data_IF_557873772695
#
_entry.id   IF_557873772695
#
_cell.length_a   1.000
_cell.length_b   1.000
_cell.length_c   1.000
_cell.angle_alpha   90.00
_cell.angle_beta   90.00
_cell.angle_gamma   90.00
#
_symmetry.space_group_name_H-M   'P 1'
#
loop_
_entity.id
_entity.type
_entity.pdbx_description
1 polymer ?
#
# COMPACT_ATOMS: atom_id res chain seq x y z
N UNK A 1 -10.28 13.86 -13.91
CA UNK A 1 -9.30 14.49 -12.64
C UNK A 1 -7.80 15.34 -13.06
N UNK A 2 -7.44 16.10 -12.35
CA UNK A 2 -6.33 16.93 -13.55
C UNK A 2 -5.15 16.24 -12.81
N UNK A 3 -4.25 15.74 -13.99
CA UNK A 3 -3.21 15.19 -13.71
C UNK A 3 -2.36 16.02 -14.82
N UNK A 4 -1.06 16.03 -13.84
CA UNK A 4 0.04 16.56 -14.26
C UNK A 4 1.04 15.53 -14.94
N UNK A 5 1.99 16.26 -16.16
CA UNK A 5 3.31 14.80 -16.16
C UNK A 5 4.06 14.35 -15.19
N UNK A 6 4.58 15.59 -14.17
CA UNK A 6 4.95 15.36 -13.13
C UNK A 6 4.32 14.66 -12.58
N UNK A 7 3.16 14.56 -12.14
CA UNK A 7 2.49 13.52 -11.37
C UNK A 7 2.57 12.00 -11.78
N UNK A 8 2.33 12.24 -13.16
CA UNK A 8 2.61 10.69 -13.95
C UNK A 8 4.16 10.01 -13.84
N UNK A 9 5.13 10.84 -13.84
CA UNK A 9 6.42 10.36 -14.04
C UNK A 9 6.39 9.93 -12.67
N UNK A 10 5.92 11.34 -11.33
CA UNK A 10 6.26 10.82 -9.79
C UNK A 10 5.47 9.10 -9.32
N UNK A 11 4.44 9.19 -10.14
CA UNK A 11 3.68 7.62 -10.03
C UNK A 11 4.31 6.46 -10.76
N UNK A 12 5.32 6.71 -11.83
CA UNK A 12 5.86 5.52 -12.69
C UNK A 12 7.32 5.84 -11.86
N UNK A 13 7.93 6.10 -10.88
CA UNK A 13 8.50 6.03 -10.47
C UNK A 13 8.49 5.62 -9.04
N UNK A 14 7.46 5.73 -8.59
CA UNK A 14 7.19 5.24 -7.33
C UNK A 14 6.81 3.52 -7.64
N UNK A 15 6.12 2.83 -8.87
CA UNK A 15 5.57 2.04 -8.55
C UNK A 15 7.50 1.19 -9.28
N UNK A 16 8.28 1.82 -9.72
CA UNK A 16 9.16 1.38 -9.78
C UNK A 16 10.35 1.45 -8.75
N UNK A 17 10.14 1.89 -7.50
CA UNK A 17 10.47 1.77 -6.42
C UNK A 17 10.18 0.85 -5.83
N UNK A 18 8.54 0.82 -5.55
CA UNK A 18 7.94 -0.55 -4.72
C UNK A 18 8.56 -1.63 -5.23
N UNK A 19 8.43 -2.04 -6.52
CA UNK A 19 8.94 -3.43 -7.12
C UNK A 19 10.44 -3.56 -7.10
N UNK A 20 11.28 -2.75 -6.48
CA UNK A 20 12.50 -3.16 -6.05
C UNK A 20 12.09 -3.72 -4.27
N UNK A 21 11.39 -3.94 -4.04
CA UNK A 21 11.54 -3.56 -2.52
C UNK A 21 11.00 -5.83 -2.27
N UNK A 22 11.97 -6.15 -3.04
CA UNK A 22 11.60 -7.81 -3.03
C UNK A 22 11.86 -8.44 -1.98
N UNK A 23 12.47 -7.86 -0.91
CA UNK A 23 12.12 -8.63 0.75
C UNK A 23 10.69 -7.96 1.48
N UNK A 24 9.99 -7.47 1.24
CA UNK A 24 8.73 -7.01 1.53
C UNK A 24 7.70 -7.47 1.17
N UNK A 25 6.48 -7.01 1.77
CA UNK A 25 5.27 -7.74 1.14
C UNK A 25 4.22 -6.59 1.46
N UNK A 26 3.85 -5.65 0.55
CA UNK A 26 2.71 -5.12 0.74
C UNK A 26 1.63 -5.24 1.16
N UNK A 27 0.79 -4.64 2.05
CA UNK A 27 -0.80 -4.87 2.97
C UNK A 27 -1.45 -3.79 2.20
N UNK A 28 -2.78 -4.22 2.17
CA UNK A 28 -3.76 -3.70 1.60
C UNK A 28 -5.06 -3.99 1.90
N UNK A 29 -5.73 -3.71 1.96
CA UNK A 29 -7.47 -3.77 2.57
C UNK A 29 -7.79 -4.69 2.12
N UNK A 30 -8.24 -4.65 0.29
CA UNK A 30 -9.16 -6.00 -0.10
C UNK A 30 -8.39 -5.80 -1.48
N UNK A 31 -9.52 -6.74 -2.14
CA UNK A 31 -8.84 -7.34 -3.68
C UNK A 31 -8.98 -6.05 -4.48
N UNK A 32 -9.60 -5.10 -4.24
CA UNK A 32 -9.91 -3.97 -5.33
C UNK A 32 -8.65 -2.74 -5.53
N UNK A 33 -7.51 -2.62 -4.31
CA UNK A 33 -7.23 -2.00 -4.47
C UNK A 33 -5.28 -2.99 -4.81
N UNK A 34 -5.25 -4.30 -4.80
CA UNK A 34 -4.30 -5.12 -4.80
C UNK A 34 -4.73 -5.08 -6.96
N UNK A 35 -5.50 -5.33 -6.92
CA UNK A 35 -5.55 -5.15 -8.51
C UNK A 35 -5.26 -3.42 -8.85
N UNK A 36 -5.75 -2.57 -8.21
CA UNK A 36 -5.40 -1.26 -8.27
C UNK A 36 -3.94 -1.12 -9.42
N UNK A 37 -3.11 -1.60 -7.51
CA UNK A 37 -1.41 -1.68 -7.78
C UNK A 37 -0.71 -2.60 -8.83
N UNK A 38 -1.40 -3.80 -9.37
CA UNK A 38 -1.12 -4.62 -10.92
C UNK A 38 -1.72 -3.77 -12.07
N UNK A 39 -2.59 -3.19 -12.05
CA UNK A 39 -2.73 -2.35 -13.00
C UNK A 39 -1.45 -1.33 -12.94
N UNK A 40 -1.40 -0.59 -12.22
CA UNK A 40 -0.38 0.41 -12.64
C UNK A 40 1.60 -0.07 -12.44
N UNK A 41 1.37 -1.49 -12.72
CA UNK A 41 2.42 -2.23 -12.83
C UNK A 41 3.06 -3.04 -11.89
N UNK A 42 2.46 -2.53 -10.49
CA UNK A 42 3.39 -3.43 -9.36
C UNK A 42 3.26 -5.12 -9.58
N UNK A 43 4.53 -5.78 -9.26
CA UNK A 43 4.03 -7.20 -9.61
C UNK A 43 4.98 -7.63 -8.11
N UNK A 44 5.29 -7.25 -6.94
CA UNK A 44 5.50 -8.04 -6.28
C UNK A 44 4.72 -8.37 -5.27
N UNK A 45 4.85 -9.00 -4.13
CA UNK A 45 3.56 -9.65 -3.54
C UNK A 45 2.91 -8.18 -2.94
N UNK A 46 1.69 -9.04 -2.42
CA UNK A 46 0.33 -8.16 -1.90
C UNK A 46 -0.47 -8.91 -0.95
N UNK A 47 -0.65 -8.82 0.14
CA UNK A 47 -1.55 -9.39 1.43
C UNK A 47 -2.77 -8.22 1.59
N UNK A 48 -3.75 -9.07 1.48
CA UNK A 48 -4.91 -8.40 1.39
C UNK A 48 -5.93 -8.66 3.03
N UNK A 49 -5.85 -7.57 3.41
CA UNK A 49 -6.32 -8.19 5.10
C UNK A 49 -7.30 -8.68 5.19
N UNK A 50 -8.40 -7.92 4.31
CA UNK A 50 -9.85 -8.75 4.45
C UNK A 50 -9.98 -10.18 4.50
N UNK A 51 -8.76 -10.78 3.93
CA UNK A 51 -9.12 -12.49 3.74
C UNK A 51 -8.62 -13.09 5.04
N UNK A 52 -7.95 -12.28 6.06
CA UNK A 52 -7.87 -12.55 7.40
C UNK A 52 -8.62 -12.24 8.32
N UNK A 53 -8.85 -13.30 9.13
CA UNK A 53 -10.21 -12.88 10.31
C UNK A 53 -10.09 -12.69 11.49
N UNK A 54 -9.24 -11.19 10.94
CA UNK A 54 -9.38 -9.98 12.18
C UNK A 54 -7.88 -10.13 12.32
N UNK A 55 -7.57 -9.17 13.16
CA UNK A 55 -5.83 -8.62 13.48
C UNK A 55 -4.88 -9.32 14.15
N UNK A 56 -5.92 -10.27 15.28
CA UNK A 56 -4.66 -11.28 15.38
C UNK A 56 -4.38 -12.06 14.32
N UNK A 57 -4.79 -12.93 13.74
CA UNK A 57 -4.32 -14.39 12.92
C UNK A 57 -3.92 -13.36 11.52
N UNK A 58 -3.90 -12.34 11.65
CA UNK A 58 -3.21 -11.05 10.15
C UNK A 58 -2.10 -11.36 10.90
N UNK A 59 -1.43 -10.53 12.34
CA UNK A 59 -0.26 -10.66 12.69
C UNK A 59 0.37 -11.46 13.04
N UNK A 60 -0.18 -12.90 13.63
CA UNK A 60 0.74 -14.07 13.93
C UNK A 60 1.43 -14.81 12.21
N UNK A 61 0.08 -14.48 11.28
CA UNK A 61 0.97 -14.73 10.32
C UNK A 61 1.73 -14.20 9.32
N UNK A 62 1.85 -12.78 9.71
CA UNK A 62 2.72 -11.49 8.97
C UNK A 62 4.52 -11.40 9.92
N UNK A 63 3.75 -12.02 10.93
CA UNK A 63 5.24 -12.26 11.84
C UNK A 63 6.45 -12.47 11.23
N UNK A 64 6.45 -13.62 10.04
CA UNK A 64 7.51 -14.20 9.73
C UNK A 64 7.86 -13.27 8.66
N UNK A 65 7.52 -12.72 8.16
CA UNK A 65 7.81 -11.47 6.98
C UNK A 65 9.20 -10.61 7.32
N UNK A 66 10.13 -10.39 6.81
CA UNK A 66 11.03 -9.53 7.36
C UNK A 66 10.64 -7.87 7.34
N UNK A 67 9.87 -7.48 6.23
CA UNK A 67 9.29 -5.88 6.28
C UNK A 67 8.09 -5.90 5.25
N UNK A 68 7.26 -5.02 6.05
CA UNK A 68 5.89 -4.81 5.62
C UNK A 68 6.01 -3.18 5.02
N UNK A 69 5.12 -3.20 3.96
CA UNK A 69 5.28 -2.09 3.61
C UNK A 69 3.21 -1.87 3.38
N UNK A 70 3.07 -0.91 4.46
CA UNK A 70 1.49 -1.04 4.73
C UNK A 70 0.56 0.39 3.55
N UNK A 71 -0.02 -0.22 2.61
CA UNK A 71 -0.59 1.04 2.15
C UNK A 71 -2.14 0.47 3.01
N UNK A 72 -2.79 0.76 3.93
CA UNK A 72 -4.06 0.86 3.71
C UNK A 72 -4.23 2.38 3.37
N UNK A 73 -6.18 2.14 3.05
CA UNK A 73 -6.92 3.50 3.08
C UNK A 73 -6.53 4.89 3.87
N UNK A 74 -6.77 5.99 3.76
CA UNK A 74 -6.49 7.01 4.44
C UNK A 74 -7.75 7.25 5.21
N UNK A 75 -8.46 6.59 4.79
CA UNK A 75 -10.02 6.38 5.49
C UNK A 75 -9.66 6.17 7.44
N UNK A 76 -10.90 6.65 7.91
CA UNK A 76 -10.53 5.88 9.69
C UNK A 76 -10.23 4.72 10.05
N UNK A 77 -11.02 3.94 8.99
CA UNK A 77 -10.87 2.67 9.30
C UNK A 77 -9.21 1.81 9.01
N UNK A 78 -8.75 2.71 7.88
CA UNK A 78 -7.24 2.18 7.49
C UNK A 78 -6.30 2.74 8.19
N UNK A 79 -6.71 3.94 8.75
CA UNK A 79 -5.73 4.53 9.69
C UNK A 79 -5.48 3.87 11.29
N UNK A 80 -7.03 3.46 11.44
CA UNK A 80 -6.96 2.71 13.00
C UNK A 80 -6.46 1.07 12.48
N UNK A 81 -6.59 0.30 11.64
CA UNK A 81 -5.96 -0.29 11.07
C UNK A 81 -4.57 -0.27 11.38
N UNK A 82 -3.51 0.55 10.26
CA UNK A 82 -2.33 0.85 10.62
C UNK A 82 -1.55 0.35 11.89
N UNK A 83 -2.48 1.91 12.92
CA UNK A 83 -2.18 2.06 13.95
C UNK A 83 -1.56 1.04 14.97
N UNK A 84 -2.86 -0.32 14.65
CA UNK A 84 -2.74 -1.12 15.55
C UNK A 84 -1.91 -2.50 14.84
N UNK A 85 -1.49 -2.49 13.59
CA UNK A 85 -0.55 -3.55 13.07
C UNK A 85 1.06 -2.96 13.79
N UNK A 86 1.06 -1.88 13.20
CA UNK A 86 2.51 -1.23 13.86
C UNK A 86 2.41 -1.32 15.74
N UNK A 87 1.51 -1.12 16.55
CA UNK A 87 1.57 -1.68 17.68
C UNK A 87 2.33 -2.92 17.99
N UNK A 88 1.13 -4.00 17.11
CA UNK A 88 1.61 -5.10 17.71
C UNK A 88 2.89 -6.33 16.72
N UNK A 89 3.11 -5.11 15.63
CA UNK A 89 4.56 -5.83 15.18
C UNK A 89 5.57 -4.84 15.00
N UNK A 90 5.53 -4.03 15.47
CA UNK A 90 7.27 -3.05 15.31
C UNK A 90 8.41 -3.28 15.78
N UNK A 91 8.38 -4.07 16.93
CA UNK A 91 9.30 -4.89 17.46
C UNK A 91 10.12 -6.40 16.44
N UNK A 92 9.18 -6.68 15.72
CA UNK A 92 9.21 -8.19 15.41
C UNK A 92 9.36 -8.11 14.14
N UNK A 93 8.69 -6.97 13.02
CA UNK A 93 8.83 -6.64 11.69
C UNK A 93 9.47 -5.19 11.37
N UNK A 94 9.98 -5.35 9.96
CA UNK A 94 10.63 -4.09 9.79
C UNK A 94 8.94 -3.27 9.18
N UNK A 95 8.45 -2.04 9.79
CA UNK A 95 7.23 -1.78 8.75
C UNK A 95 7.80 -0.40 8.48
N UNK A 96 7.20 -0.31 7.20
CA UNK A 96 7.58 0.75 6.00
C UNK A 96 6.43 1.46 5.95
N UNK A 97 6.13 3.15 6.43
CA UNK A 97 5.11 3.79 6.06
C UNK A 97 5.16 4.64 5.20
N UNK A 98 6.38 4.86 4.55
CA UNK A 98 6.69 5.87 3.47
C UNK A 98 6.55 5.78 2.60
N UNK A 99 6.05 5.08 1.89
CA UNK A 99 5.24 4.81 0.76
C UNK A 99 3.63 5.67 0.80
N UNK A 100 3.06 5.05 1.84
CA UNK A 100 2.09 5.88 1.79
C UNK A 100 2.34 7.23 1.61
N UNK A 101 3.13 7.48 2.40
CA UNK A 101 3.28 9.44 2.76
C UNK A 101 3.59 9.86 0.85
N UNK A 102 4.43 8.80 0.42
CA UNK A 102 5.00 9.61 -1.15
C UNK A 102 3.73 9.50 -1.84
N UNK A 103 2.51 8.48 -1.59
CA UNK A 103 1.41 8.01 -2.42
C UNK A 103 0.90 9.69 -2.25
N UNK A 104 0.77 9.92 -0.54
CA UNK A 104 -0.14 11.29 -0.87
C UNK A 104 0.75 12.91 -1.41
N UNK A 105 2.06 12.78 -1.07
CA UNK A 105 2.44 13.79 -1.65
C UNK A 105 1.99 13.84 -3.45
N UNK A 106 2.52 12.71 -4.13
CA UNK A 106 2.45 12.67 -5.52
C UNK A 106 1.28 13.17 -6.14
N UNK A 107 0.11 12.32 -5.25
CA UNK A 107 -1.17 12.47 -6.19
C UNK A 107 -1.96 13.79 -5.59
N UNK A 108 -1.38 14.52 -4.55
CA UNK A 108 -1.70 15.73 -4.00
C UNK A 108 -2.84 15.62 -3.05
N UNK A 109 -2.63 14.43 -2.37
CA UNK A 109 -4.18 14.25 -1.40
C UNK A 109 -5.37 13.65 -2.15
N UNK A 110 -5.56 13.46 -3.15
CA UNK A 110 -6.71 13.45 -4.27
C UNK A 110 -6.87 11.63 -4.08
N UNK A 111 -5.90 11.27 -3.85
CA UNK A 111 -6.30 9.95 -3.55
C UNK A 111 -6.52 9.32 -2.11
N UNK A 112 -7.44 9.25 -1.59
CA UNK A 112 -8.05 8.53 -0.49
C UNK A 112 -7.84 6.62 -0.07
N UNK A 113 -8.56 6.46 -1.24
CA UNK A 113 -8.54 4.96 -1.33
C UNK A 113 -7.55 4.12 -2.34
N UNK A 114 -7.14 3.34 -2.05
CA UNK A 114 -5.84 2.79 -2.92
C UNK A 114 -6.58 2.55 -4.24
N UNK A 115 -7.70 1.63 -4.44
CA UNK A 115 -8.55 1.25 -5.37
C UNK A 115 -8.86 2.53 -6.78
N UNK A 116 -8.42 3.70 -6.20
CA UNK A 116 -8.61 5.10 -6.65
C UNK A 116 -7.55 5.30 -7.27
N UNK A 117 -6.45 4.77 -7.07
CA UNK A 117 -4.97 4.51 -8.19
C UNK A 117 -5.09 4.20 -9.79
N UNK A 118 -6.89 2.78 -9.48
CA UNK A 118 -6.64 2.60 -11.13
C UNK A 118 -6.98 3.84 -11.94
N UNK A 119 -7.33 4.58 -11.67
CA UNK A 119 -8.05 6.26 -12.27
C UNK A 119 -6.61 6.31 -13.08
N UNK A 120 -5.38 6.66 -12.60
CA UNK A 120 -4.23 6.83 -13.72
C UNK A 120 -3.42 6.00 -14.59
N UNK A 121 -4.50 4.63 -14.79
CA UNK A 121 -4.03 3.89 -15.59
C UNK A 121 -3.60 4.11 -17.21
N UNK A 122 -4.60 4.82 -17.26
CA UNK A 122 -4.86 5.77 -18.69
C UNK A 122 -3.90 6.29 -19.47
N UNK A 123 -2.91 7.17 -17.94
CA UNK A 123 -2.18 8.32 -18.30
C UNK A 123 -0.60 7.42 -18.20
N UNK A 124 -0.44 6.13 -17.97
CA UNK A 124 0.63 5.55 -17.69
C UNK A 124 1.26 4.50 -19.27
#
# INVERSE_FOLDING_TARGET
MMVSEQEIQDLKNFIVLLNSKSDSVVIVEGKRDSEALKKLGFSGRVLEFHKFRGLRKFVDLVSEYNSLIILLDRDRKGRYLTTKIVEQLERRVKIDLSFKRKLVSITKGKIRFIEELGCYKSFL
#
